data_IF_262209197719
#
_entry.id   IF_262209197719
#
_cell.length_a   1.000
_cell.length_b   1.000
_cell.length_c   1.000
_cell.angle_alpha   90.00
_cell.angle_beta   90.00
_cell.angle_gamma   90.00
#
_symmetry.space_group_name_H-M   'P 1'
#
loop_
_entity.id
_entity.type
_entity.pdbx_description
1 polymer ?
#
# COMPACT_ATOMS: atom_id res chain seq x y z
N UNK A 1 -21.87 5.77 -0.74
CA UNK A 1 -21.15 6.33 -1.71
C UNK A 1 -22.25 7.63 -2.05
N UNK A 2 -23.48 7.31 -2.82
CA UNK A 2 -24.49 8.51 -2.70
C UNK A 2 -24.14 9.90 -2.08
N UNK A 3 -24.05 9.92 -1.11
CA UNK A 3 -24.33 11.39 -0.33
C UNK A 3 -22.84 11.72 -0.55
N UNK A 4 -21.73 11.24 -0.70
CA UNK A 4 -20.14 11.91 -1.11
C UNK A 4 -20.25 12.30 -2.70
N UNK A 5 -20.92 11.97 -3.40
CA UNK A 5 -21.44 12.41 -4.39
C UNK A 5 -22.15 13.50 -5.13
N UNK A 6 -23.04 14.09 -3.72
CA UNK A 6 -24.02 14.94 -4.23
C UNK A 6 -23.75 16.24 -3.37
N UNK A 7 -24.39 15.44 -1.85
CA UNK A 7 -24.47 16.37 -1.10
C UNK A 7 -23.56 16.75 0.24
N UNK A 8 -22.11 15.97 0.19
CA UNK A 8 -21.18 15.70 1.61
C UNK A 8 -19.59 15.62 0.57
N UNK A 9 -20.02 16.02 -0.61
CA UNK A 9 -18.39 16.50 -1.40
C UNK A 9 -17.67 17.44 -0.60
N UNK A 10 -16.05 17.41 -0.85
CA UNK A 10 -14.90 18.03 -0.52
C UNK A 10 -13.71 17.46 -0.96
N UNK A 11 -13.00 18.46 -1.12
CA UNK A 11 -11.34 18.22 -1.04
C UNK A 11 -11.29 17.99 0.54
N UNK A 12 -10.69 16.65 0.67
CA UNK A 12 -10.00 16.18 2.23
C UNK A 12 -8.84 16.94 2.63
N UNK A 13 -7.97 17.14 2.03
CA UNK A 13 -6.70 18.01 2.19
C UNK A 13 -7.17 19.59 2.52
N UNK A 14 -8.40 19.90 2.35
CA UNK A 14 -9.01 21.36 2.67
C UNK A 14 -8.77 21.52 4.14
N UNK A 15 -8.51 22.25 4.73
CA UNK A 15 -8.46 22.59 6.49
C UNK A 15 -9.44 23.84 6.20
N UNK A 16 -9.89 24.94 5.66
CA UNK A 16 -10.58 25.52 5.57
C UNK A 16 -11.72 25.89 5.34
N UNK A 17 -12.76 24.94 5.19
CA UNK A 17 -13.70 24.70 5.46
C UNK A 17 -14.42 23.23 5.24
N UNK A 18 -16.02 23.29 6.03
CA UNK A 18 -16.39 22.66 6.68
C UNK A 18 -16.89 20.86 5.35
N UNK A 19 -16.69 21.41 4.29
CA UNK A 19 -16.79 20.01 3.02
C UNK A 19 -15.31 19.64 3.14
N UNK A 20 -14.49 20.61 3.23
CA UNK A 20 -13.30 19.61 3.34
C UNK A 20 -13.11 18.73 4.83
N UNK A 21 -13.41 19.43 5.95
CA UNK A 21 -13.01 18.48 7.01
C UNK A 21 -14.05 17.30 7.31
N UNK A 22 -15.62 17.65 6.25
CA UNK A 22 -16.08 15.98 6.56
C UNK A 22 -15.89 15.48 5.49
N UNK A 23 -15.40 15.54 4.09
CA UNK A 23 -14.68 14.74 3.59
C UNK A 23 -13.60 14.13 4.14
N UNK A 24 -12.53 14.83 4.62
CA UNK A 24 -11.20 14.12 5.96
C UNK A 24 -12.12 13.33 6.68
N UNK A 25 -12.73 13.78 7.78
CA UNK A 25 -13.47 12.93 8.58
C UNK A 25 -14.39 11.24 7.98
N UNK A 26 -14.48 11.58 6.66
CA UNK A 26 -15.39 10.29 5.90
C UNK A 26 -14.18 9.30 5.10
N UNK A 27 -12.93 9.99 5.03
CA UNK A 27 -11.86 9.38 4.32
C UNK A 27 -11.08 8.56 6.02
N UNK A 28 -10.87 9.42 7.44
CA UNK A 28 -10.27 8.75 8.06
C UNK A 28 -11.43 7.72 9.03
N UNK A 29 -12.38 7.64 8.86
CA UNK A 29 -13.30 6.62 9.57
C UNK A 29 -13.58 5.38 8.32
N UNK A 30 -13.15 5.76 7.35
CA UNK A 30 -13.21 4.23 6.23
C UNK A 30 -11.51 3.79 6.70
N UNK A 31 -10.67 4.37 7.11
CA UNK A 31 -9.14 4.67 7.01
C UNK A 31 -9.24 3.26 8.23
N UNK A 32 -10.14 3.84 9.54
CA UNK A 32 -10.21 3.15 10.68
C UNK A 32 -11.26 2.04 9.89
N UNK A 33 -11.66 1.64 9.50
CA UNK A 33 -12.61 0.71 9.25
C UNK A 33 -12.39 -0.70 8.55
N UNK A 34 -10.47 -0.43 7.48
CA UNK A 34 -9.93 -1.39 6.88
C UNK A 34 -8.67 -1.67 8.25
N UNK A 35 -8.38 -0.85 8.87
CA UNK A 35 -7.60 -0.95 10.08
C UNK A 35 -7.95 -2.23 10.83
N UNK A 36 -8.84 -1.87 11.60
CA UNK A 36 -9.45 -2.91 12.10
C UNK A 36 -9.68 -4.18 11.73
N UNK A 37 -10.48 -4.02 10.54
CA UNK A 37 -10.56 -5.52 9.83
C UNK A 37 -9.55 -6.20 9.44
N UNK A 38 -8.18 -5.66 9.72
CA UNK A 38 -6.75 -6.39 9.49
C UNK A 38 -6.11 -6.64 10.17
N UNK A 39 -6.03 -6.12 11.73
CA UNK A 39 -5.79 -6.04 13.15
C UNK A 39 -4.33 -4.91 12.80
N UNK A 40 -4.63 -4.03 11.81
CA UNK A 40 -3.52 -2.52 11.56
C UNK A 40 -4.20 -1.60 12.41
N UNK A 41 -2.88 -0.38 12.72
CA UNK A 41 -2.96 0.60 12.96
C UNK A 41 -3.47 1.25 12.24
N UNK A 42 -4.53 2.42 12.41
CA UNK A 42 -4.88 3.55 11.57
C UNK A 42 -3.67 4.30 10.22
N UNK A 43 -2.48 4.45 11.05
CA UNK A 43 -1.77 5.15 10.18
C UNK A 43 -0.82 4.67 9.26
N UNK A 44 -0.96 3.26 9.33
CA UNK A 44 -0.35 1.98 8.58
C UNK A 44 -1.45 1.94 7.34
N UNK A 45 -2.67 2.14 6.91
CA UNK A 45 -3.28 2.07 5.99
C UNK A 45 -2.74 3.20 5.20
N UNK A 46 -2.61 3.22 4.01
CA UNK A 46 -2.28 3.69 2.30
C UNK A 46 -3.42 3.39 1.77
N UNK A 47 -4.44 4.58 1.18
CA UNK A 47 -5.03 4.10 0.05
C UNK A 47 -4.68 4.86 -1.09
N UNK A 48 -4.57 3.36 -2.40
CA UNK A 48 -3.97 3.93 -3.96
C UNK A 48 -5.77 3.28 -4.32
N UNK A 49 -5.04 3.46 -5.51
CA UNK A 49 -6.42 3.53 -6.74
C UNK A 49 -6.71 1.69 -6.47
N UNK A 50 -5.63 0.69 -6.36
CA UNK A 50 -6.12 -0.76 -6.44
C UNK A 50 -4.52 -1.27 -6.27
N UNK A 51 -4.99 -2.74 -6.53
CA UNK A 51 -3.76 -3.84 -6.14
C UNK A 51 -2.28 -3.84 -6.91
N UNK A 52 -2.44 -2.93 -8.17
CA UNK A 52 -1.44 -2.45 -9.20
C UNK A 52 -0.88 -1.49 -8.68
N UNK A 53 -1.10 -0.73 -8.02
CA UNK A 53 -0.65 0.25 -7.33
C UNK A 53 0.24 0.35 -6.30
N UNK A 54 -0.89 -0.62 -5.33
CA UNK A 54 -0.10 -0.52 -3.88
C UNK A 54 1.01 -1.98 -4.27
N UNK A 55 0.65 -3.02 -5.07
CA UNK A 55 2.03 -4.08 -5.25
C UNK A 55 3.67 -3.14 -5.77
N UNK A 56 3.24 -2.36 -6.67
CA UNK A 56 4.11 -1.45 -7.09
C UNK A 56 4.58 -0.19 -5.96
N UNK A 57 4.27 0.79 -5.26
CA UNK A 57 4.41 0.90 -4.24
C UNK A 57 5.42 0.43 -3.30
N UNK A 58 4.88 -1.03 -2.65
CA UNK A 58 5.54 -1.31 -2.37
C UNK A 58 6.74 -1.99 -2.33
N UNK A 59 6.96 -2.97 -3.68
CA UNK A 59 8.37 -3.21 -4.36
C UNK A 59 8.82 -2.57 -4.39
N UNK A 60 8.87 -1.01 -5.12
CA UNK A 60 9.82 0.06 -5.82
C UNK A 60 9.74 0.56 -4.47
N UNK A 61 9.61 1.03 -3.82
CA UNK A 61 9.57 1.59 -2.31
C UNK A 61 10.91 1.15 -1.66
N UNK A 62 10.45 -0.07 -1.04
CA UNK A 62 11.77 -0.78 -1.11
C UNK A 62 12.70 -0.82 -1.69
N UNK A 63 12.93 -1.24 -3.26
CA UNK A 63 14.08 -1.14 -4.01
C UNK A 63 15.07 0.00 -3.99
N UNK A 64 13.90 1.28 -4.15
CA UNK A 64 14.83 2.29 -3.63
C UNK A 64 15.57 2.89 -2.75
N UNK A 65 14.82 2.52 -1.62
CA UNK A 65 15.05 2.86 0.05
C UNK A 65 16.39 1.75 -0.02
N UNK A 66 17.37 1.05 -0.86
CA UNK A 66 17.83 -0.09 -0.71
C UNK A 66 18.99 0.10 -2.10
N UNK A 67 18.57 1.02 -2.95
CA UNK A 67 19.18 1.33 -4.07
C UNK A 67 20.64 1.99 -4.10
N UNK A 68 20.78 2.73 -3.03
CA UNK A 68 21.94 3.41 -2.90
C UNK A 68 23.37 2.39 -2.23
N UNK A 69 23.36 1.57 -2.87
CA UNK A 69 24.80 0.90 -2.92
C UNK A 69 25.24 0.70 -4.67
N UNK A 70 26.58 1.40 -4.95
CA UNK A 70 27.05 1.83 -6.32
C UNK A 70 26.77 3.67 -6.61
N UNK A 71 27.73 4.21 -7.31
CA UNK A 71 26.99 5.26 -7.48
C UNK A 71 26.70 5.40 -9.07
N UNK A 72 26.33 4.54 -9.90
CA UNK A 72 25.86 4.86 -11.15
C UNK A 72 24.06 4.14 -11.09
N UNK A 73 23.79 3.92 -10.09
CA UNK A 73 22.42 3.66 -9.83
C UNK A 73 21.94 2.16 -10.81
N UNK A 74 22.83 1.31 -11.05
CA UNK A 74 22.89 0.01 -11.42
C UNK A 74 22.15 -0.75 -11.09
N UNK A 75 21.43 -1.37 -10.75
CA UNK A 75 21.19 -2.84 -9.99
C UNK A 75 21.77 -4.03 -10.72
N UNK A 76 23.61 -4.50 -10.05
CA UNK A 76 23.59 -5.51 -10.46
C UNK A 76 22.63 -6.73 -10.29
N UNK A 77 22.32 -7.39 -11.67
CA UNK A 77 22.13 -8.89 -11.88
C UNK A 77 22.88 -9.65 -10.66
N UNK A 78 23.76 -9.77 -10.87
CA UNK A 78 24.22 -10.94 -9.91
C UNK A 78 24.58 -10.41 -8.37
N UNK A 79 24.49 -9.08 -8.28
CA UNK A 79 24.28 -8.64 -6.52
C UNK A 79 22.84 -8.71 -6.35
N UNK A 80 22.05 -9.04 -7.14
CA UNK A 80 20.54 -8.85 -6.74
C UNK A 80 20.17 -10.72 -7.03
N UNK A 81 21.05 -11.08 -7.39
CA UNK A 81 20.75 -12.97 -7.41
C UNK A 81 21.62 -12.83 -5.78
N UNK A 82 22.45 -12.62 -5.45
CA UNK A 82 23.02 -12.75 -4.44
C UNK A 82 22.78 -11.96 -3.18
N UNK A 83 21.86 -10.76 -3.34
CA UNK A 83 20.85 -10.57 -2.20
C UNK A 83 20.18 -11.28 -2.04
N UNK A 84 19.32 -12.26 -2.43
CA UNK A 84 18.28 -13.24 -2.04
C UNK A 84 19.28 -13.68 -1.39
N UNK A 85 19.26 -13.68 -0.09
CA UNK A 85 19.69 -14.32 0.92
C UNK A 85 18.82 -14.72 2.63
N UNK A 86 19.01 -15.30 3.32
CA UNK A 86 19.00 -15.85 4.48
C UNK A 86 18.57 -14.01 5.11
N UNK A 87 19.09 -12.65 4.53
CA UNK A 87 18.45 -11.55 4.42
C UNK A 87 17.40 -11.29 3.42
N UNK A 88 16.30 -11.71 3.16
CA UNK A 88 15.71 -11.29 1.99
C UNK A 88 14.76 -10.45 2.73
N UNK A 89 14.38 -9.08 2.01
CA UNK A 89 13.92 -8.03 2.05
C UNK A 89 12.59 -7.65 2.26
N UNK A 90 12.27 -8.52 0.99
CA UNK A 90 10.47 -8.53 1.18
C UNK A 90 10.13 -9.80 0.43
N UNK A 91 8.94 -10.42 0.56
CA UNK A 91 8.31 -11.54 0.08
C UNK A 91 7.18 -11.25 -0.07
N UNK A 92 6.98 -10.86 -1.42
CA UNK A 92 5.18 -10.16 -1.88
C UNK A 92 4.48 -11.23 -2.70
N UNK A 93 3.58 -12.34 -1.54
CA UNK A 93 2.51 -13.07 -2.70
C UNK A 93 1.33 -12.49 -2.01
N UNK A 94 0.32 -13.08 -3.00
CA UNK A 94 -1.19 -13.04 -3.23
C UNK A 94 -1.74 -13.80 -2.11
N UNK A 95 -2.25 -12.97 -1.52
CA UNK A 95 -3.38 -13.98 -0.03
C UNK A 95 -4.21 -14.13 -0.64
N UNK A 96 -4.48 -14.44 -2.23
CA UNK A 96 -5.77 -15.15 -3.06
C UNK A 96 -4.95 -14.60 -4.88
N UNK A 97 -5.23 -15.51 -5.73
CA UNK A 97 -4.84 -15.63 -6.57
C UNK A 97 -5.64 -14.96 -7.21
N UNK A 98 -6.29 -13.77 -8.13
CA UNK A 98 -7.36 -13.17 -8.97
C UNK A 98 -7.45 -14.29 -9.82
N UNK A 99 -6.97 -14.82 -10.81
CA UNK A 99 -7.39 -15.09 -11.85
C UNK A 99 -8.09 -16.61 -11.70
N UNK A 100 -7.39 -17.49 -10.89
CA UNK A 100 -7.66 -18.83 -10.95
C UNK A 100 -8.35 -19.06 -9.29
N UNK A 101 -8.60 -17.80 -8.12
CA UNK A 101 -9.05 -18.21 -7.36
C UNK A 101 -8.49 -19.07 -6.11
N UNK A 102 -7.24 -19.22 -6.11
CA UNK A 102 -6.28 -20.26 -5.16
C UNK A 102 -6.07 -19.07 -4.27
N UNK A 103 -5.94 -20.21 -3.10
CA UNK A 103 -5.63 -18.92 -1.36
C UNK A 103 -4.16 -19.78 -1.31
N UNK A 104 -3.40 -19.38 -1.11
CA UNK A 104 -1.76 -20.15 -0.55
C UNK A 104 -1.89 -20.42 1.03
N UNK A 105 -1.13 -21.26 1.84
CA UNK A 105 -1.07 -21.42 2.96
C UNK A 105 0.31 -19.99 3.30
N UNK A 106 -0.51 -19.13 3.76
CA UNK A 106 0.65 -17.39 4.31
C UNK A 106 1.30 -18.04 4.89
N UNK A 107 0.58 -18.92 6.10
CA UNK A 107 1.76 -19.21 7.29
C UNK A 107 3.00 -19.89 7.30
N UNK A 108 3.15 -20.56 6.06
CA UNK A 108 4.18 -21.92 5.72
C UNK A 108 5.11 -20.67 4.66
N UNK A 109 4.66 -19.48 4.52
CA UNK A 109 5.72 -18.67 3.86
C UNK A 109 6.53 -17.52 4.63
#
# INVERSE_FOLDING_TARGET
>A
MKPYFLDKFGNASSTDHRHGSEASAAVESARGDVARAIGAKTDEIIFTSGATESDNLAIRGVAEKYKDRDDLGRIDIGELESAITDKTVMISVMAANNEIGVIPDIKKI
#
